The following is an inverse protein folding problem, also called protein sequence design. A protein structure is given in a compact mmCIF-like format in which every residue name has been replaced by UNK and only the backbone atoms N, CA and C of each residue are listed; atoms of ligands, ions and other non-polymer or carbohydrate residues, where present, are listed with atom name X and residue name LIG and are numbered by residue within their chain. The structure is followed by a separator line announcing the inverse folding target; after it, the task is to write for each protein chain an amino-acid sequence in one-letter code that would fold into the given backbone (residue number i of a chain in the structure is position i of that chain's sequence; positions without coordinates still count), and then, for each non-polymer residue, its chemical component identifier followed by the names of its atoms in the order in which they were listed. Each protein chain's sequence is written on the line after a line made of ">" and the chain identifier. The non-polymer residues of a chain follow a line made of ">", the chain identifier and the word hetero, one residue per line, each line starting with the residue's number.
data_IF_644261673813
#
_entry.id   IF_644261673813
#
_cell.length_a   1.000
_cell.length_b   1.000
_cell.length_c   1.000
_cell.angle_alpha   90.00
_cell.angle_beta   90.00
_cell.angle_gamma   90.00
#
_symmetry.space_group_name_H-M   'P 1'
#
loop_
_entity.id
_entity.type
_entity.pdbx_description
1 polymer ?
#
# COMPACT_ATOMS: atom_id res chain seq x y z
N UNK A 1 -2.26 111.45 -56.57
CA UNK A 1 -1.33 112.04 -57.26
C UNK A 1 -1.16 110.91 -58.00
N UNK A 2 -0.98 111.01 -59.44
CA UNK A 2 -0.40 110.30 -60.91
C UNK A 2 0.23 109.09 -60.53
N UNK A 3 0.19 108.06 -61.97
CA UNK A 3 -0.12 108.27 -63.36
C UNK A 3 0.07 106.84 -63.97
N UNK A 4 -0.52 105.96 -64.63
CA UNK A 4 -0.32 105.54 -66.04
C UNK A 4 0.40 104.37 -66.47
N UNK A 5 0.07 103.15 -66.38
CA UNK A 5 0.07 102.56 -67.76
C UNK A 5 1.43 102.47 -68.26
N UNK A 6 1.53 101.73 -69.36
CA UNK A 6 1.37 100.32 -70.27
C UNK A 6 2.03 99.28 -70.65
N UNK A 7 1.64 98.20 -71.48
CA UNK A 7 1.59 96.98 -72.08
C UNK A 7 2.63 96.18 -71.30
N UNK A 8 2.66 94.59 -72.11
CA UNK A 8 1.66 93.85 -73.17
C UNK A 8 2.22 92.76 -72.70
N UNK A 9 1.19 91.81 -72.70
CA UNK A 9 1.56 90.45 -73.34
C UNK A 9 2.47 89.50 -72.98
N UNK A 10 2.00 88.10 -71.81
CA UNK A 10 1.90 86.99 -72.34
C UNK A 10 0.71 86.09 -72.05
N UNK A 11 0.04 84.97 -72.41
CA UNK A 11 -1.00 83.87 -72.33
C UNK A 11 -0.47 83.07 -71.39
N UNK A 12 -1.62 82.41 -70.81
CA UNK A 12 -1.46 80.62 -70.88
C UNK A 12 -1.32 79.95 -69.25
N UNK A 13 -2.61 79.58 -69.03
CA UNK A 13 -2.57 78.14 -68.04
C UNK A 13 -2.28 78.61 -66.53
N UNK A 14 -3.08 78.07 -65.93
CA UNK A 14 -3.70 77.68 -64.71
C UNK A 14 -3.11 76.24 -64.37
N UNK A 15 -2.47 75.30 -64.05
CA UNK A 15 -3.10 74.51 -63.43
C UNK A 15 -1.86 73.50 -62.30
N UNK A 16 -3.20 73.62 -61.27
CA UNK A 16 -2.36 73.07 -60.21
C UNK A 16 -1.60 71.89 -59.87
N UNK A 17 -0.57 72.06 -59.46
CA UNK A 17 0.16 70.54 -58.79
C UNK A 17 -0.50 69.78 -57.55
N UNK A 18 -1.10 68.95 -57.60
CA UNK A 18 -1.73 68.15 -56.81
C UNK A 18 -0.25 66.97 -57.13
N UNK A 19 0.71 66.79 -55.10
CA UNK A 19 1.14 65.63 -56.02
C UNK A 19 0.69 64.43 -56.01
N UNK A 20 1.19 63.48 -57.54
CA UNK A 20 0.94 62.56 -57.24
C UNK A 20 2.15 61.80 -56.76
N UNK A 21 2.55 61.45 -55.59
CA UNK A 21 3.22 59.98 -55.25
C UNK A 21 2.38 58.96 -56.32
N UNK A 22 2.88 58.35 -57.30
CA UNK A 22 2.75 57.25 -57.91
C UNK A 22 2.88 55.92 -56.98
N UNK A 23 1.87 55.13 -56.74
CA UNK A 23 2.31 54.03 -56.08
C UNK A 23 3.07 53.21 -56.71
N UNK A 24 4.40 53.56 -56.05
CA UNK A 24 5.33 51.80 -56.68
C UNK A 24 4.32 51.14 -55.93
N UNK A 25 4.02 49.99 -56.69
CA UNK A 25 3.62 48.33 -56.56
C UNK A 25 5.30 47.95 -55.62
N UNK A 26 5.08 47.44 -54.52
CA UNK A 26 6.70 46.32 -54.33
C UNK A 26 6.46 45.31 -55.31
N UNK A 27 8.03 45.29 -55.64
CA UNK A 27 7.87 44.36 -57.02
C UNK A 27 8.38 43.29 -56.47
N UNK A 28 7.22 41.85 -55.69
CA UNK A 28 7.28 41.01 -55.29
C UNK A 28 7.62 39.63 -55.82
N UNK A 29 8.02 39.57 -56.79
CA UNK A 29 8.66 38.53 -58.10
C UNK A 29 10.17 38.77 -57.62
N UNK A 30 10.91 40.16 -57.28
CA UNK A 30 12.31 40.12 -57.41
C UNK A 30 12.81 39.55 -55.78
N UNK A 31 11.52 39.11 -54.55
CA UNK A 31 12.26 38.52 -53.66
C UNK A 31 12.66 37.49 -53.97
N UNK A 32 14.29 37.06 -52.72
CA UNK A 32 14.93 36.42 -52.97
C UNK A 32 14.55 35.01 -52.02
N UNK A 33 14.92 33.87 -51.97
CA UNK A 33 14.35 32.47 -51.85
C UNK A 33 15.02 32.94 -50.05
N UNK A 34 14.47 31.98 -48.91
CA UNK A 34 15.10 32.30 -47.96
C UNK A 34 16.59 32.26 -47.69
N UNK A 35 17.25 32.91 -46.89
CA UNK A 35 18.77 32.57 -46.52
C UNK A 35 19.05 31.75 -45.33
N UNK A 36 20.15 31.19 -44.49
CA UNK A 36 20.32 30.85 -43.32
C UNK A 36 19.23 30.40 -42.21
N UNK A 37 18.63 29.35 -42.83
CA UNK A 37 17.83 28.71 -41.91
C UNK A 37 18.39 28.15 -40.74
N UNK A 38 17.73 28.53 -39.52
CA UNK A 38 18.78 27.26 -38.93
C UNK A 38 17.33 27.36 -37.72
N UNK A 39 17.65 26.68 -36.70
CA UNK A 39 16.63 26.58 -34.83
C UNK A 39 18.19 26.62 -33.90
N UNK A 40 17.26 27.45 -32.81
CA UNK A 40 17.77 27.02 -31.51
C UNK A 40 16.86 26.47 -30.94
N UNK A 41 17.30 25.08 -30.16
CA UNK A 41 16.79 23.83 -29.50
C UNK A 41 17.18 24.05 -28.11
N UNK A 42 16.51 24.10 -26.87
CA UNK A 42 16.28 24.15 -25.50
C UNK A 42 15.50 23.02 -25.29
N UNK A 43 15.95 21.74 -24.56
CA UNK A 43 15.29 20.53 -24.05
C UNK A 43 15.65 20.75 -22.55
N UNK A 44 14.37 20.67 -21.68
CA UNK A 44 14.22 20.98 -20.38
C UNK A 44 14.93 19.24 -19.81
N UNK A 45 15.55 19.29 -19.27
CA UNK A 45 16.52 18.08 -18.36
C UNK A 45 15.77 17.29 -17.08
N UNK A 46 14.20 17.27 -17.73
CA UNK A 46 13.21 16.77 -16.55
C UNK A 46 12.19 15.38 -17.03
N UNK A 47 12.70 15.01 -17.99
CA UNK A 47 12.36 13.47 -18.59
C UNK A 47 11.02 14.05 -19.19
N UNK A 48 10.42 15.39 -19.53
CA UNK A 48 9.10 15.93 -19.74
C UNK A 48 9.31 15.77 -20.84
N UNK A 49 10.64 15.45 -22.05
CA UNK A 49 10.19 15.22 -23.52
C UNK A 49 10.20 16.78 -24.05
N UNK A 50 10.15 17.42 -23.42
CA UNK A 50 9.50 19.24 -23.81
C UNK A 50 11.12 19.80 -24.19
N UNK A 51 10.56 19.96 -25.57
CA UNK A 51 11.97 20.11 -26.49
C UNK A 51 11.08 22.05 -27.34
N UNK A 52 12.04 22.94 -26.62
CA UNK A 52 11.80 24.41 -27.16
C UNK A 52 12.59 25.00 -28.46
N UNK A 53 11.62 25.02 -29.45
CA UNK A 53 12.17 25.27 -31.02
C UNK A 53 11.95 26.84 -31.62
N UNK A 54 13.17 27.67 -31.66
CA UNK A 54 13.53 28.81 -32.58
C UNK A 54 13.92 28.77 -33.11
N UNK A 55 13.04 28.96 -34.77
CA UNK A 55 13.64 29.10 -35.83
C UNK A 55 14.24 30.45 -36.35
N UNK A 56 15.05 30.66 -36.81
CA UNK A 56 15.55 31.72 -37.45
C UNK A 56 16.23 31.72 -38.76
N UNK A 57 16.39 32.52 -39.78
CA UNK A 57 16.38 32.99 -40.80
C UNK A 57 16.13 34.37 -41.46
N UNK A 58 16.77 34.10 -42.69
CA UNK A 58 16.62 35.69 -43.39
C UNK A 58 15.41 35.89 -44.49
N UNK A 59 14.87 37.08 -44.84
CA UNK A 59 13.68 37.45 -45.68
C UNK A 59 12.44 35.99 -45.31
N UNK A 60 12.67 35.84 -44.36
CA UNK A 60 11.24 34.78 -43.74
C UNK A 60 9.77 35.49 -43.14
N UNK A 61 9.19 35.31 -43.57
CA UNK A 61 7.63 35.71 -43.35
C UNK A 61 6.93 34.61 -42.23
N UNK A 62 6.83 33.47 -42.45
CA UNK A 62 6.34 32.36 -41.40
C UNK A 62 7.41 30.99 -41.63
N UNK A 63 7.64 30.38 -40.54
CA UNK A 63 8.42 28.88 -40.78
C UNK A 63 7.36 27.91 -40.32
N UNK A 64 7.73 26.97 -40.77
CA UNK A 64 7.21 25.24 -41.04
C UNK A 64 7.79 24.59 -40.28
N UNK A 65 7.61 23.87 -39.09
CA UNK A 65 8.56 23.06 -38.45
C UNK A 65 7.97 21.62 -37.96
N UNK A 66 8.20 20.94 -39.11
CA UNK A 66 8.35 19.15 -38.86
C UNK A 66 9.14 18.40 -38.56
N UNK A 67 8.23 17.76 -36.96
CA UNK A 67 9.06 17.03 -36.06
C UNK A 67 9.89 15.92 -36.12
N UNK A 68 9.07 14.77 -37.11
CA UNK A 68 10.24 14.08 -37.71
C UNK A 68 9.48 12.68 -36.71
N UNK A 69 8.96 12.94 -35.37
CA UNK A 69 8.67 11.98 -34.61
C UNK A 69 7.11 11.26 -35.27
N UNK A 70 6.63 11.04 -36.09
CA UNK A 70 5.37 10.36 -36.59
C UNK A 70 4.08 11.98 -36.50
N UNK A 71 4.05 13.05 -35.84
CA UNK A 71 3.32 14.02 -36.10
C UNK A 71 3.42 14.67 -37.25
N UNK A 72 2.05 14.37 -37.66
CA UNK A 72 1.66 15.04 -38.76
C UNK A 72 1.45 16.17 -39.34
N UNK A 73 0.90 17.18 -38.33
CA UNK A 73 0.75 18.46 -38.51
C UNK A 73 2.17 19.07 -38.23
N UNK A 74 2.59 20.14 -39.17
CA UNK A 74 3.92 21.06 -38.54
C UNK A 74 3.65 22.01 -37.88
N UNK A 75 4.42 22.59 -36.78
CA UNK A 75 4.31 23.70 -36.13
C UNK A 75 4.05 25.01 -37.34
N UNK A 76 3.36 25.82 -36.64
CA UNK A 76 3.41 27.40 -37.54
C UNK A 76 3.89 28.37 -36.60
N UNK A 77 5.04 29.10 -36.90
CA UNK A 77 5.23 30.00 -36.02
C UNK A 77 6.39 31.33 -36.23
N UNK A 78 6.12 32.66 -36.51
CA UNK A 78 6.23 33.48 -37.25
C UNK A 78 7.77 33.86 -36.59
N UNK A 79 8.70 34.39 -37.27
CA UNK A 79 10.12 34.37 -37.01
C UNK A 79 10.08 35.62 -35.65
N UNK A 80 10.96 34.50 -35.10
CA UNK A 80 11.25 35.54 -33.20
C UNK A 80 10.56 34.89 -32.30
N UNK A 81 9.15 33.86 -32.93
CA UNK A 81 8.38 33.05 -31.92
C UNK A 81 9.50 31.86 -31.57
N UNK A 82 8.83 30.97 -30.66
CA UNK A 82 9.29 29.72 -30.27
C UNK A 82 7.77 29.22 -30.77
N UNK A 83 8.29 27.32 -30.10
CA UNK A 83 7.16 26.36 -30.05
C UNK A 83 7.80 25.49 -29.34
N UNK A 84 6.77 24.93 -28.52
CA UNK A 84 6.79 23.64 -27.40
C UNK A 84 6.51 22.34 -28.41
N UNK A 85 7.14 21.71 -28.38
CA UNK A 85 6.86 20.32 -28.98
C UNK A 85 7.14 19.15 -27.92
N UNK A 86 6.65 17.90 -27.22
CA UNK A 86 6.97 16.99 -26.56
C UNK A 86 7.33 15.96 -27.51
N UNK A 87 8.60 15.36 -27.30
CA UNK A 87 9.08 14.15 -27.90
C UNK A 87 9.61 12.56 -27.10
N UNK A 88 9.16 11.77 -27.53
CA UNK A 88 9.45 10.38 -26.61
C UNK A 88 11.26 10.74 -26.81
N UNK A 89 11.68 9.79 -25.96
CA UNK A 89 13.03 9.63 -25.96
C UNK A 89 13.82 8.85 -27.16
N UNK A 90 14.95 9.58 -27.86
CA UNK A 90 15.23 9.28 -28.90
C UNK A 90 16.09 10.32 -29.95
N UNK A 91 16.31 9.51 -31.57
CA UNK A 91 16.45 10.81 -32.36
C UNK A 91 15.58 11.39 -33.65
N UNK A 92 15.38 12.67 -33.53
CA UNK A 92 14.34 12.75 -34.51
C UNK A 92 15.18 13.85 -35.72
N UNK A 93 14.73 13.98 -36.65
CA UNK A 93 15.23 14.93 -38.08
C UNK A 93 14.13 15.49 -38.35
N UNK A 94 14.19 17.09 -37.57
CA UNK A 94 13.31 18.23 -37.30
C UNK A 94 13.91 18.91 -38.80
N UNK A 95 12.37 19.39 -39.60
CA UNK A 95 12.99 19.62 -40.76
C UNK A 95 12.47 21.06 -40.53
N UNK A 96 12.65 22.66 -40.75
CA UNK A 96 12.44 23.57 -40.69
C UNK A 96 12.18 23.91 -42.08
N UNK A 97 11.17 24.78 -42.68
CA UNK A 97 10.55 25.30 -43.64
C UNK A 97 10.39 26.57 -43.36
N UNK A 98 11.23 28.09 -44.33
CA UNK A 98 11.08 28.97 -44.44
C UNK A 98 10.43 29.36 -45.51
N UNK A 99 8.99 30.29 -45.34
CA UNK A 99 8.49 31.19 -46.52
C UNK A 99 8.62 32.43 -46.96
N UNK A 100 8.96 32.63 -47.84
CA UNK A 100 8.85 34.15 -47.98
C UNK A 100 7.48 34.77 -48.14
N UNK A 101 7.60 36.18 -48.53
CA UNK A 101 6.24 36.43 -49.09
C UNK A 101 5.60 36.38 -50.21
N UNK A 102 6.55 35.92 -51.35
CA UNK A 102 6.05 35.52 -52.53
C UNK A 102 5.79 34.13 -52.67
N UNK A 103 5.96 33.47 -51.64
CA UNK A 103 5.93 31.33 -51.75
C UNK A 103 7.04 31.05 -51.68
N UNK A 104 8.17 31.87 -51.90
CA UNK A 104 9.61 31.06 -51.94
C UNK A 104 10.13 30.39 -50.73
N UNK A 105 10.38 29.34 -50.72
CA UNK A 105 10.72 28.12 -50.01
C UNK A 105 12.35 27.83 -50.17
N UNK A 106 12.76 27.89 -48.48
CA UNK A 106 13.99 26.77 -48.50
C UNK A 106 13.95 26.08 -46.90
N UNK A 107 14.94 24.74 -46.84
CA UNK A 107 14.72 23.88 -45.73
C UNK A 107 15.84 23.46 -45.30
N UNK A 108 15.87 23.47 -44.21
CA UNK A 108 16.59 22.90 -43.20
C UNK A 108 16.30 21.61 -42.55
N UNK A 109 17.38 20.80 -42.08
CA UNK A 109 17.52 19.22 -40.89
C UNK A 109 18.18 19.61 -40.23
N UNK A 110 17.74 19.05 -39.04
CA UNK A 110 18.59 19.69 -37.36
C UNK A 110 18.30 18.19 -36.78
N UNK A 111 19.29 17.51 -36.05
CA UNK A 111 19.12 16.27 -35.49
C UNK A 111 18.84 17.23 -34.15
N UNK A 112 17.45 16.46 -33.46
CA UNK A 112 17.27 16.57 -32.00
C UNK A 112 17.82 15.34 -31.28
N UNK A 113 17.99 15.00 -30.48
CA UNK A 113 18.01 13.67 -29.28
C UNK A 113 17.58 13.91 -28.24
N UNK A 114 16.91 13.99 -27.97
CA UNK A 114 15.80 13.84 -26.80
C UNK A 114 16.04 12.42 -25.90
N UNK A 115 17.08 12.24 -24.35
CA UNK A 115 17.38 11.11 -23.99
C UNK A 115 16.91 11.14 -22.19
N UNK A 116 16.39 10.59 -21.54
CA UNK A 116 16.00 10.27 -20.20
C UNK A 116 17.04 9.70 -19.45
N UNK A 117 16.95 10.24 -17.89
CA UNK A 117 17.62 10.22 -16.93
C UNK A 117 16.53 9.16 -16.30
N UNK A 118 18.30 8.15 -15.58
CA UNK A 118 17.26 7.45 -14.92
C UNK A 118 16.91 7.56 -13.18
N UNK A 119 15.37 7.16 -12.94
CA UNK A 119 15.44 7.42 -11.58
C UNK A 119 16.52 7.35 -10.96
N UNK A 120 16.85 8.34 -9.64
CA UNK A 120 17.44 8.67 -8.62
C UNK A 120 17.07 8.86 -7.43
N UNK A 121 17.94 8.62 -6.18
CA UNK A 121 17.28 8.92 -4.80
C UNK A 121 16.11 8.39 -4.50
N UNK A 122 16.00 7.04 -4.72
CA UNK A 122 14.56 6.02 -4.81
C UNK A 122 14.45 5.64 -3.57
N UNK A 123 13.41 6.29 -2.43
CA UNK A 123 12.72 6.10 -0.93
C UNK A 123 11.79 5.37 -1.03
N UNK A 124 12.02 4.51 -0.30
CA UNK A 124 10.67 3.17 -0.43
C UNK A 124 10.99 2.99 0.79
N UNK A 125 9.13 3.32 1.18
CA UNK A 125 8.39 2.90 2.61
C UNK A 125 7.43 1.28 2.42
N UNK A 126 7.81 0.73 3.56
CA UNK A 126 7.19 -0.11 3.52
C UNK A 126 6.68 -0.71 5.17
N UNK A 127 5.92 -0.92 5.54
CA UNK A 127 5.13 -0.81 6.92
C UNK A 127 3.97 -1.79 6.96
N UNK A 128 3.93 -2.26 8.06
CA UNK A 128 3.07 -3.34 8.80
C UNK A 128 1.86 -2.48 8.98
N UNK A 129 0.37 -3.38 8.45
CA UNK A 129 -0.67 -2.27 9.15
C UNK A 129 -1.18 -3.27 10.90
N UNK A 130 -0.84 -1.99 11.37
CA UNK A 130 -1.38 -2.27 13.16
C UNK A 130 -2.54 -3.30 13.53
N UNK A 131 -3.74 -3.13 12.49
CA UNK A 131 -5.21 -3.76 12.69
C UNK A 131 -5.22 -4.97 11.96
N UNK A 132 -4.05 -5.45 11.58
CA UNK A 132 -4.27 -6.35 10.31
C UNK A 132 -1.75 -7.25 10.08
N UNK A 133 -2.17 -8.17 10.82
CA UNK A 133 -1.15 -8.84 10.54
C UNK A 133 -0.49 -9.52 9.55
N UNK A 134 -1.60 -9.81 8.66
CA UNK A 134 -0.91 -10.05 7.05
C UNK A 134 -1.04 -8.66 6.14
N UNK A 135 -1.37 -7.34 6.67
CA UNK A 135 -1.19 -6.25 5.80
C UNK A 135 -0.19 -5.47 5.66
N UNK A 136 0.63 -4.69 4.54
CA UNK A 136 1.46 -3.83 4.54
C UNK A 136 0.49 -2.65 3.54
N UNK A 137 1.75 -1.86 3.84
CA UNK A 137 1.80 -0.39 3.15
C UNK A 137 3.23 -0.47 2.06
N UNK A 138 2.70 0.87 1.12
CA UNK A 138 4.15 0.75 0.44
C UNK A 138 3.91 2.05 0.17
N UNK A 139 4.69 3.14 -0.06
CA UNK A 139 5.22 4.52 -0.49
C UNK A 139 6.34 4.65 -1.18
N UNK A 140 6.70 5.10 -2.06
CA UNK A 140 7.84 5.55 -2.90
C UNK A 140 8.07 6.91 -3.42
N UNK A 141 9.21 7.50 -3.29
CA UNK A 141 9.58 8.63 -4.15
C UNK A 141 10.75 8.48 -4.48
N UNK A 142 10.82 9.43 -6.20
CA UNK A 142 12.54 9.41 -6.25
C UNK A 142 12.22 10.69 -7.43
N UNK A 143 13.45 11.49 -7.92
CA UNK A 143 13.47 12.02 -8.71
C UNK A 143 13.86 11.60 -10.25
N UNK A 144 13.09 11.79 -10.87
CA UNK A 144 13.06 12.13 -12.32
C UNK A 144 12.35 10.26 -12.57
N UNK A 145 11.02 10.51 -12.12
CA UNK A 145 10.58 9.20 -12.41
C UNK A 145 9.31 9.84 -13.02
N UNK A 146 8.21 8.61 -13.52
CA UNK A 146 7.18 8.96 -14.23
C UNK A 146 6.27 7.79 -13.64
N UNK A 147 6.18 7.35 -12.63
CA UNK A 147 5.57 6.35 -11.75
C UNK A 147 6.66 5.17 -10.85
N UNK A 148 5.59 4.45 -10.01
CA UNK A 148 6.48 3.15 -9.45
C UNK A 148 5.25 1.64 -10.03
N UNK A 149 6.09 0.82 -9.80
CA UNK A 149 5.77 -0.63 -9.45
C UNK A 149 5.84 -1.22 -8.87
N UNK A 150 4.96 -1.83 -7.75
CA UNK A 150 5.03 -2.99 -6.78
C UNK A 150 4.99 -3.86 -7.14
N UNK A 151 5.70 -5.27 -6.89
CA UNK A 151 5.58 -6.28 -6.78
C UNK A 151 5.61 -7.13 -5.22
N UNK A 152 4.70 -7.80 -4.83
CA UNK A 152 4.32 -8.17 -3.66
C UNK A 152 5.52 -9.10 -2.42
N UNK A 153 6.20 -10.26 -3.93
CA UNK A 153 6.29 -11.38 -3.73
C UNK A 153 5.84 -12.73 -3.54
N UNK A 154 4.81 -12.53 -4.38
CA UNK A 154 3.40 -13.68 -3.87
C UNK A 154 4.23 -14.95 -5.10
N UNK A 155 4.47 -14.18 -6.10
CA UNK A 155 4.89 -14.85 -7.07
C UNK A 155 6.21 -14.60 -8.19
N UNK A 156 6.36 -15.28 -8.76
CA UNK A 156 7.72 -14.54 -10.06
C UNK A 156 7.29 -14.11 -11.04
N UNK A 157 5.94 -14.57 -11.40
CA UNK A 157 4.90 -14.19 -12.36
C UNK A 157 3.80 -13.32 -12.30
N UNK A 158 4.26 -12.79 -10.74
CA UNK A 158 3.32 -11.40 -10.80
C UNK A 158 3.38 -10.27 -11.41
N UNK A 159 1.84 -9.65 -12.04
CA UNK A 159 1.89 -8.22 -12.66
C UNK A 159 2.21 -7.46 -11.14
N UNK A 160 2.60 -6.31 -11.43
CA UNK A 160 2.72 -5.19 -10.74
C UNK A 160 1.80 -4.37 -10.58
N UNK A 161 1.57 -3.95 -9.38
CA UNK A 161 0.57 -2.38 -9.24
C UNK A 161 1.68 -1.29 -9.18
N UNK A 162 1.11 -0.71 -10.30
CA UNK A 162 1.48 0.70 -11.16
C UNK A 162 0.91 1.61 -9.78
N UNK A 163 1.88 2.71 -9.49
CA UNK A 163 1.12 3.95 -8.73
C UNK A 163 2.01 5.11 -8.84
N UNK A 164 1.97 5.92 -8.33
CA UNK A 164 2.37 7.43 -8.24
C UNK A 164 2.75 8.05 -6.79
N UNK A 165 3.76 8.78 -7.35
CA UNK A 165 4.49 9.88 -5.77
C UNK A 165 3.05 10.72 -5.56
N UNK A 166 3.56 9.95 -3.67
CA UNK A 166 2.67 10.41 -2.58
C UNK A 166 1.31 9.01 -2.28
N UNK A 167 1.03 8.67 -3.72
CA UNK A 167 0.17 7.41 -3.22
C UNK A 167 0.70 6.28 -2.26
N UNK A 168 -0.44 5.72 -1.02
CA UNK A 168 -0.36 4.97 -0.13
C UNK A 168 -1.00 3.31 -0.71
N UNK A 169 -0.42 2.57 -1.10
CA UNK A 169 -0.60 0.98 -2.14
C UNK A 169 -0.26 0.15 -0.55
N UNK A 170 -2.20 -0.74 -0.20
CA UNK A 170 -2.07 -1.44 0.52
C UNK A 170 -2.36 -2.65 -0.03
N UNK A 171 -1.57 -3.63 0.48
CA UNK A 171 -1.82 -5.16 -0.26
C UNK A 171 -1.95 -6.17 1.43
N UNK A 172 -2.56 -7.10 1.23
CA UNK A 172 -2.91 -7.92 1.98
C UNK A 172 -2.36 -9.18 1.36
N UNK A 173 -1.75 -10.29 2.19
CA UNK A 173 -1.06 -11.91 2.20
C UNK A 173 -2.45 -12.71 2.30
N UNK A 174 -2.79 -13.36 1.84
CA UNK A 174 -3.44 -14.67 1.84
C UNK A 174 -2.70 -15.59 3.05
N UNK A 175 -1.48 -15.88 3.45
CA UNK A 175 -0.96 -16.69 4.40
C UNK A 175 0.20 -15.81 5.23
N UNK A 176 0.75 -16.00 6.18
CA UNK A 176 1.67 -15.87 7.23
C UNK A 176 2.96 -16.42 6.37
N UNK A 177 4.19 -15.47 6.28
CA UNK A 177 5.42 -15.92 5.36
C UNK A 177 6.01 -14.67 5.69
N UNK A 178 7.47 -14.87 4.31
CA UNK A 178 8.48 -13.48 4.41
C UNK A 178 8.26 -13.63 3.08
N UNK A 179 8.06 -12.42 2.48
CA UNK A 179 7.94 -11.77 1.26
C UNK A 179 8.64 -10.98 1.06
N UNK A 180 9.53 -11.31 -0.31
CA UNK A 180 10.52 -10.06 -0.84
C UNK A 180 9.26 -9.26 -1.82
N UNK A 181 9.68 -7.76 -0.97
CA UNK A 181 8.62 -6.96 -1.64
C UNK A 181 9.61 -6.18 -2.77
N UNK A 182 9.22 -5.58 -3.94
CA UNK A 182 10.08 -5.06 -4.91
C UNK A 182 9.81 -4.08 -5.44
N UNK A 183 9.93 -3.14 -5.40
CA UNK A 183 9.84 -1.70 -5.97
C UNK A 183 10.41 -1.12 -6.83
N UNK A 184 10.17 -0.91 -8.01
CA UNK A 184 10.70 0.01 -9.34
C UNK A 184 10.16 1.06 -9.77
N UNK A 185 11.02 2.31 -9.96
CA UNK A 185 11.12 3.11 -10.59
C UNK A 185 11.14 3.33 -11.81
N UNK A 186 9.94 4.55 -12.34
CA UNK A 186 10.21 4.32 -14.01
C UNK A 186 10.36 5.42 -14.58
N UNK A 187 10.78 5.55 -15.72
CA UNK A 187 11.05 6.96 -16.32
C UNK A 187 10.38 6.29 -17.64
N UNK A 188 10.09 7.64 -18.56
CA UNK A 188 9.71 7.04 -19.94
C UNK A 188 10.18 5.98 -20.65
N UNK A 189 11.66 6.74 -20.75
CA UNK A 189 12.48 5.84 -21.24
C UNK A 189 12.98 3.87 -20.17
N UNK A 190 14.00 3.37 -21.29
CA UNK A 190 13.90 2.26 -20.71
C UNK A 190 14.36 1.95 -19.44
N UNK A 191 15.23 2.90 -18.40
CA UNK A 191 16.38 2.87 -17.11
C UNK A 191 15.32 3.09 -16.09
N UNK A 192 15.80 2.32 -15.06
CA UNK A 192 14.96 2.14 -13.75
C UNK A 192 15.38 2.26 -12.47
N UNK A 193 15.11 2.03 -11.35
CA UNK A 193 15.76 2.02 -10.50
C UNK A 193 15.15 1.49 -9.31
N UNK A 194 15.67 -0.17 -8.86
CA UNK A 194 15.35 -0.51 -7.97
C UNK A 194 15.56 -0.78 -6.42
N UNK A 195 14.51 -1.11 -5.42
CA UNK A 195 14.63 -1.23 -3.82
C UNK A 195 14.44 -2.80 -3.87
N UNK A 196 14.58 -3.85 -3.45
CA UNK A 196 13.85 -4.98 -2.59
C UNK A 196 13.97 -4.84 -0.95
N UNK A 197 13.19 -5.07 -0.61
CA UNK A 197 12.85 -5.79 1.54
C UNK A 197 12.40 -6.64 1.30
N UNK A 198 13.12 -7.83 2.08
CA UNK A 198 12.09 -8.85 3.17
C UNK A 198 11.04 -8.39 4.08
N UNK A 199 9.94 -8.64 3.53
CA UNK A 199 8.60 -8.38 4.77
C UNK A 199 8.26 -9.56 5.30
N UNK A 200 8.26 -9.55 6.56
CA UNK A 200 7.45 -11.28 7.76
C UNK A 200 6.09 -10.12 8.06
N UNK A 201 5.23 -11.33 7.49
CA UNK A 201 3.35 -10.62 8.10
C UNK A 201 3.50 -12.43 8.88
N UNK A 202 2.53 -12.36 9.77
CA UNK A 202 2.48 -13.45 10.80
C UNK A 202 1.01 -13.25 11.04
N UNK A 203 0.47 -14.80 11.35
CA UNK A 203 -0.73 -14.66 11.58
C UNK A 203 -0.81 -14.56 13.26
N UNK A 204 -1.60 -13.91 14.27
CA UNK A 204 -1.53 -13.64 15.30
C UNK A 204 -1.79 -15.41 16.28
N UNK A 205 -1.42 -15.97 17.33
CA UNK A 205 -1.59 -17.13 17.59
C UNK A 205 -2.20 -16.81 18.89
N UNK A 206 -3.37 -17.24 18.30
CA UNK A 206 -4.45 -16.58 20.00
C UNK A 206 -5.28 -17.90 20.39
N UNK A 207 -5.19 -17.66 21.77
CA UNK A 207 -5.64 -18.63 22.85
C UNK A 207 -7.07 -18.00 22.72
N UNK A 208 -8.41 -19.12 22.84
CA UNK A 208 -9.51 -18.50 22.61
C UNK A 208 -10.42 -19.90 23.26
N UNK A 209 -12.10 -19.48 23.69
CA UNK A 209 -12.55 -20.60 23.61
C UNK A 209 -13.02 -20.86 22.46
N UNK A 210 -13.43 -22.11 22.02
CA UNK A 210 -13.41 -23.39 23.03
C UNK A 210 -12.14 -23.61 23.05
N UNK A 211 -11.39 -24.25 23.96
CA UNK A 211 -10.28 -24.69 24.75
C UNK A 211 -10.86 -26.02 24.37
N UNK A 212 -9.85 -26.91 23.32
CA UNK A 212 -10.07 -28.41 22.74
C UNK A 212 -8.38 -29.42 22.74
N UNK A 213 -7.21 -28.36 23.16
CA UNK A 213 -6.12 -28.71 23.07
C UNK A 213 -5.58 -29.49 21.63
N UNK A 214 -6.39 -29.18 20.46
CA UNK A 214 -6.35 -30.00 19.32
C UNK A 214 -4.76 -29.21 18.43
N UNK A 215 -4.44 -28.21 18.88
CA UNK A 215 -4.16 -27.18 17.64
C UNK A 215 -2.54 -27.57 17.50
N UNK A 216 -1.58 -28.25 16.77
CA UNK A 216 -0.26 -28.71 16.90
C UNK A 216 0.44 -27.14 16.79
N UNK A 217 -0.19 -25.65 16.30
CA UNK A 217 0.44 -24.47 16.65
C UNK A 217 0.36 -23.46 17.67
N UNK A 218 -0.78 -23.84 18.38
CA UNK A 218 -1.19 -22.81 19.49
C UNK A 218 -0.50 -23.49 20.85
N UNK A 219 0.48 -22.53 21.55
CA UNK A 219 1.40 -22.89 22.39
C UNK A 219 0.06 -22.49 23.84
N UNK A 220 -0.50 -24.09 24.38
CA UNK A 220 -1.39 -24.08 25.16
C UNK A 220 -0.25 -24.02 26.99
N UNK A 221 -0.28 -23.32 27.22
CA UNK A 221 0.45 -22.84 28.60
C UNK A 221 -0.25 -23.20 29.70
N UNK A 222 0.16 -23.80 30.57
CA UNK A 222 -0.55 -23.39 32.03
C UNK A 222 0.21 -22.74 32.93
N UNK A 223 -0.08 -21.71 33.50
CA UNK A 223 0.72 -21.22 35.02
C UNK A 223 -0.05 -22.34 36.21
N UNK A 224 1.09 -23.03 36.95
CA UNK A 224 0.89 -24.27 37.74
C UNK A 224 1.23 -23.82 39.35
N UNK A 225 -0.17 -23.94 40.27
CA UNK A 225 0.26 -23.17 41.75
C UNK A 225 -0.11 -24.70 42.30
N UNK A 226 0.47 -24.20 43.94
CA UNK A 226 -0.08 -24.69 45.55
C UNK A 226 0.72 -26.15 45.23
N UNK A 227 0.84 -26.95 44.05
CA UNK A 227 1.66 -28.26 43.74
C UNK A 227 0.52 -29.39 42.65
N UNK A 228 -0.04 -28.29 41.97
CA UNK A 228 -0.74 -29.32 40.86
C UNK A 228 0.47 -28.78 39.63
N UNK A 229 0.41 -29.59 38.46
CA UNK A 229 1.26 -29.41 37.52
C UNK A 229 0.50 -29.79 36.39
N UNK A 230 -0.20 -29.18 35.28
CA UNK A 230 -1.07 -29.39 34.08
C UNK A 230 -0.23 -29.48 32.87
N UNK A 231 -0.37 -30.11 32.25
CA UNK A 231 0.27 -30.29 30.63
C UNK A 231 -0.36 -30.78 29.79
N UNK A 232 -0.62 -30.47 28.40
CA UNK A 232 -1.52 -31.30 27.29
C UNK A 232 -0.41 -32.58 27.26
N UNK A 233 -1.44 -33.47 26.87
CA UNK A 233 -1.17 -35.22 26.96
C UNK A 233 -1.72 -35.92 25.85
N UNK A 234 -1.17 -36.99 25.39
CA UNK A 234 -2.09 -37.55 24.37
C UNK A 234 -3.13 -38.26 25.10
N UNK A 235 -4.53 -38.54 24.34
CA UNK A 235 -5.71 -38.59 25.49
C UNK A 235 -5.27 -40.10 25.29
N UNK A 236 -5.44 -40.46 26.62
CA UNK A 236 -5.30 -41.91 27.17
C UNK A 236 -6.64 -42.97 27.40
N UNK A 237 -7.73 -42.16 27.05
CA UNK A 237 -9.27 -42.42 27.31
C UNK A 237 -10.24 -41.74 25.89
N UNK A 238 -9.65 -42.11 24.99
CA UNK A 238 -10.61 -42.04 23.65
C UNK A 238 -11.53 -42.89 24.48
N UNK A 239 -12.43 -42.69 24.82
CA UNK A 239 -14.05 -43.09 24.69
C UNK A 239 -15.33 -42.35 25.19
N UNK A 240 -16.55 -43.00 25.36
CA UNK A 240 -17.58 -41.94 25.48
C UNK A 240 -17.34 -41.17 24.95
N UNK A 241 -18.05 -39.97 25.45
CA UNK A 241 -18.15 -38.12 24.94
C UNK A 241 -17.18 -37.74 24.95
N UNK A 242 -16.05 -38.47 24.82
CA UNK A 242 -14.02 -37.15 24.45
C UNK A 242 -13.70 -38.71 24.18
N UNK A 243 -13.57 -37.97 22.71
CA UNK A 243 -12.72 -39.03 21.58
C UNK A 243 -11.55 -37.88 21.32
N UNK A 244 -10.92 -37.20 21.64
CA UNK A 244 -9.93 -36.12 21.21
C UNK A 244 -9.14 -36.88 21.11
N UNK A 245 -7.72 -36.35 20.41
CA UNK A 245 -6.55 -36.61 20.23
C UNK A 245 -5.69 -36.16 21.58
N UNK A 246 -5.92 -34.83 22.09
CA UNK A 246 -4.96 -34.30 22.90
C UNK A 246 -5.92 -34.14 23.98
N UNK A 247 -5.46 -33.61 25.23
CA UNK A 247 -6.23 -33.37 26.05
C UNK A 247 -5.78 -32.74 27.32
N UNK A 248 -5.57 -31.94 28.59
CA UNK A 248 -4.98 -31.11 29.35
C UNK A 248 -5.08 -31.95 30.47
N UNK A 249 -3.55 -32.54 31.19
CA UNK A 249 -3.76 -33.54 32.16
C UNK A 249 -3.02 -32.62 33.50
N UNK A 250 -3.50 -32.64 34.53
CA UNK A 250 -3.64 -32.12 35.92
C UNK A 250 -2.59 -33.25 36.71
N UNK A 251 -2.03 -33.17 37.53
CA UNK A 251 -1.44 -33.83 37.81
C UNK A 251 -1.44 -33.04 39.19
N UNK A 252 -2.00 -33.81 40.76
CA UNK A 252 -2.12 -32.76 41.79
C UNK A 252 -1.07 -33.44 42.54
N UNK A 253 -0.13 -33.13 42.79
CA UNK A 253 1.32 -33.74 43.61
C UNK A 253 0.79 -34.18 45.32
N UNK A 254 1.21 -35.51 45.21
CA UNK A 254 1.22 -35.99 47.24
C UNK A 254 1.48 -34.74 47.83
N UNK A 255 1.06 -34.44 48.68
CA UNK A 255 0.87 -33.33 49.40
C UNK A 255 1.03 -32.04 49.60
N UNK A 256 0.15 -31.73 47.92
CA UNK A 256 -0.21 -30.21 47.00
C UNK A 256 -1.54 -29.63 48.03
N UNK A 257 -1.31 -28.39 48.12
CA UNK A 257 -1.63 -27.40 48.76
C UNK A 257 -3.55 -27.95 48.43
N UNK A 258 -4.69 -27.80 49.29
CA UNK A 258 -6.02 -28.14 49.20
C UNK A 258 -6.93 -26.86 48.39
N UNK A 259 -5.78 -25.94 47.84
CA UNK A 259 -6.38 -24.78 47.06
C UNK A 259 -5.54 -24.96 45.74
N UNK A 260 -5.09 -26.20 45.13
CA UNK A 260 -3.96 -26.72 43.86
C UNK A 260 -4.55 -26.26 43.26
N UNK A 261 -4.03 -25.68 41.73
CA UNK A 261 -4.70 -25.61 40.47
C UNK A 261 -3.82 -25.08 39.39
N UNK A 262 -4.18 -24.91 38.48
CA UNK A 262 -3.49 -24.44 37.31
C UNK A 262 -4.42 -23.38 36.50
N UNK A 263 -3.87 -22.41 35.76
CA UNK A 263 -4.45 -21.29 34.55
C UNK A 263 -4.14 -21.45 33.08
N UNK A 264 -4.81 -21.18 32.52
CA UNK A 264 -4.45 -20.59 31.30
C UNK A 264 -4.80 -18.99 30.63
N UNK A 265 -4.03 -18.58 30.48
CA UNK A 265 -4.62 -17.20 30.13
C UNK A 265 -5.10 -17.09 28.59
N UNK A 266 -6.40 -16.91 27.89
CA UNK A 266 -6.97 -16.09 26.67
C UNK A 266 -6.35 -14.90 26.32
N UNK A 267 -6.69 -14.80 24.76
CA UNK A 267 -6.11 -13.94 24.19
C UNK A 267 -7.07 -13.02 24.03
N UNK A 268 -8.33 -13.02 24.28
CA UNK A 268 -9.46 -11.89 24.36
C UNK A 268 -10.19 -12.43 25.72
N UNK A 269 -10.99 -11.22 26.26
CA UNK A 269 -12.40 -11.22 27.41
C UNK A 269 -13.21 -12.56 26.75
N UNK A 270 -13.97 -13.20 27.29
CA UNK A 270 -14.59 -14.07 27.40
C UNK A 270 -16.14 -13.18 27.76
N UNK A 271 -16.87 -13.48 26.42
CA UNK A 271 -18.61 -12.89 26.55
C UNK A 271 -19.23 -13.50 27.20
N UNK A 272 -19.82 -12.82 28.71
CA UNK A 272 -21.03 -13.33 29.20
C UNK A 272 -22.40 -12.79 28.65
N UNK A 273 -22.16 -11.81 27.52
CA UNK A 273 -23.71 -11.11 26.96
C UNK A 273 -24.87 -12.04 27.04
N UNK A 274 -23.92 -12.98 26.16
CA UNK A 274 -25.58 -14.51 25.58
C UNK A 274 -25.25 -15.52 26.27
N UNK A 275 -23.76 -15.98 26.40
CA UNK A 275 -23.65 -17.44 26.70
C UNK A 275 -23.31 -17.06 28.20
N UNK A 276 -24.09 -17.53 29.26
CA UNK A 276 -23.59 -17.51 31.30
C UNK A 276 -23.02 -18.82 31.45
N UNK A 277 -22.51 -20.08 30.84
CA UNK A 277 -22.38 -21.08 31.01
C UNK A 277 -20.85 -21.14 30.84
N UNK A 278 -20.36 -22.29 31.42
CA UNK A 278 -18.87 -22.54 30.64
C UNK A 278 -19.40 -24.14 30.91
N UNK A 279 -18.91 -24.88 30.11
CA UNK A 279 -18.59 -26.57 30.29
C UNK A 279 -17.38 -26.99 30.21
N UNK A 280 -17.22 -28.48 30.54
CA UNK A 280 -15.71 -28.62 30.84
C UNK A 280 -15.93 -30.11 30.40
N UNK A 281 -15.49 -30.93 29.82
CA UNK A 281 -15.33 -32.56 29.76
C UNK A 281 -14.23 -33.16 31.04
N UNK A 282 -14.65 -33.88 31.91
CA UNK A 282 -13.26 -34.14 32.88
C UNK A 282 -13.52 -36.00 32.92
N UNK A 283 -12.21 -36.42 33.07
CA UNK A 283 -12.07 -38.02 33.51
C UNK A 283 -11.25 -38.11 34.87
N UNK A 284 -12.05 -38.22 36.10
CA UNK A 284 -11.22 -38.75 37.62
C UNK A 284 -11.15 -39.98 38.09
N UNK A 285 -10.23 -39.87 38.87
CA UNK A 285 -9.87 -41.23 39.49
C UNK A 285 -10.75 -41.60 40.57
N UNK A 286 -11.85 -40.54 41.06
CA UNK A 286 -12.70 -40.26 42.09
C UNK A 286 -13.88 -39.58 41.48
N UNK A 287 -15.15 -40.21 42.39
CA UNK A 287 -16.37 -39.71 42.69
C UNK A 287 -16.82 -38.85 43.52
N UNK A 288 -17.37 -37.91 43.77
CA UNK A 288 -17.66 -36.74 44.97
C UNK A 288 -16.81 -36.07 45.08
N UNK A 289 -15.55 -35.63 44.07
CA UNK A 289 -14.74 -34.46 44.01
C UNK A 289 -15.38 -33.28 43.82
N UNK A 290 -15.08 -32.14 44.36
CA UNK A 290 -15.33 -30.96 43.85
C UNK A 290 -14.15 -30.58 42.61
N UNK A 291 -14.39 -30.08 41.91
CA UNK A 291 -13.94 -29.59 40.39
C UNK A 291 -14.06 -27.91 40.22
N UNK A 292 -13.28 -26.86 41.11
CA UNK A 292 -13.81 -25.62 40.96
C UNK A 292 -13.20 -25.40 39.71
N UNK A 293 -13.73 -24.22 38.87
CA UNK A 293 -14.07 -23.28 37.95
C UNK A 293 -13.78 -21.71 38.37
N UNK A 294 -12.47 -21.42 38.53
CA UNK A 294 -12.34 -19.51 38.79
C UNK A 294 -11.97 -18.98 37.49
N UNK A 295 -12.98 -17.82 37.32
CA UNK A 295 -12.80 -17.22 35.84
C UNK A 295 -11.75 -15.72 36.70
N UNK A 296 -10.91 -15.38 36.50
CA UNK A 296 -10.19 -13.67 36.88
C UNK A 296 -9.57 -13.02 35.78
N UNK A 297 -9.87 -11.48 36.33
CA UNK A 297 -9.46 -10.48 35.28
C UNK A 297 -7.93 -10.42 35.16
N UNK A 298 -7.29 -10.43 33.68
CA UNK A 298 -5.85 -10.61 33.63
C UNK A 298 -5.27 -9.65 34.56
N UNK A 299 -5.51 -8.30 34.68
CA UNK A 299 -4.86 -7.37 35.39
C UNK A 299 -4.65 -7.59 36.83
N UNK A 300 -6.07 -8.09 37.57
CA UNK A 300 -6.49 -7.92 38.96
C UNK A 300 -7.14 -9.35 39.12
N UNK A 301 -6.36 -10.13 39.70
CA UNK A 301 -7.17 -11.25 40.02
C UNK A 301 -8.12 -11.42 41.40
N UNK A 302 -8.53 -10.52 42.23
CA UNK A 302 -9.17 -10.32 42.72
C UNK A 302 -10.44 -9.55 42.17
N UNK A 303 -10.77 -9.87 41.03
CA UNK A 303 -11.85 -9.19 40.12
C UNK A 303 -12.11 -10.87 39.76
N UNK A 304 -12.99 -11.71 40.29
CA UNK A 304 -12.61 -13.12 40.04
C UNK A 304 -14.30 -13.21 40.38
N UNK A 305 -14.83 -14.58 39.58
CA UNK A 305 -16.17 -15.20 40.17
C UNK A 305 -15.25 -17.04 39.89
N UNK A 306 -16.00 -17.74 40.71
CA UNK A 306 -15.62 -19.12 41.52
C UNK A 306 -16.75 -20.12 41.52
N UNK A 307 -17.12 -21.13 40.44
CA UNK A 307 -18.28 -21.95 40.38
C UNK A 307 -17.73 -23.29 40.78
N UNK A 308 -18.22 -24.29 41.36
CA UNK A 308 -18.13 -25.39 41.75
C UNK A 308 -19.12 -26.12 40.83
N UNK A 309 -18.45 -27.37 40.20
CA UNK A 309 -19.04 -28.70 39.83
C UNK A 309 -18.98 -30.21 40.73
N UNK A 310 -19.35 -31.23 40.62
CA UNK A 310 -18.95 -31.91 41.56
C UNK A 310 -19.08 -33.37 40.66
N UNK A 311 -17.68 -34.18 40.77
CA UNK A 311 -17.69 -35.13 39.42
C UNK A 311 -18.65 -36.21 40.15
N UNK A 312 -19.33 -37.26 39.39
CA UNK A 312 -20.40 -38.22 39.80
C UNK A 312 -20.09 -39.50 40.04
N UNK A 313 -19.13 -39.31 38.91
CA UNK A 313 -18.35 -40.61 38.73
C UNK A 313 -17.18 -41.05 38.58
N UNK A 314 -16.25 -41.94 39.11
CA UNK A 314 -15.41 -42.25 38.61
C UNK A 314 -14.60 -43.07 37.33
N UNK A 315 -13.32 -42.66 36.57
CA UNK A 315 -13.36 -43.74 35.69
C UNK A 315 -14.00 -43.13 34.61
N UNK A 316 -14.88 -42.40 34.18
CA UNK A 316 -15.36 -42.29 32.94
C UNK A 316 -14.84 -40.95 32.65
N UNK A 317 -15.57 -40.33 31.39
CA UNK A 317 -15.62 -38.86 30.55
C UNK A 317 -17.28 -38.25 31.11
N UNK A 318 -17.60 -37.30 32.07
CA UNK A 318 -18.28 -36.79 31.84
C UNK A 318 -18.50 -35.30 31.83
N UNK A 319 -19.16 -34.28 31.41
CA UNK A 319 -19.06 -33.26 30.96
C UNK A 319 -19.63 -32.43 32.39
N UNK A 320 -19.30 -31.48 33.26
CA UNK A 320 -19.13 -30.74 34.11
C UNK A 320 -19.96 -29.13 33.62
N UNK A 321 -20.36 -28.73 34.08
CA UNK A 321 -21.18 -27.43 34.03
C UNK A 321 -21.01 -26.49 34.74
N UNK A 322 -20.24 -25.13 34.55
CA UNK A 322 -20.26 -24.38 35.73
C UNK A 322 -21.09 -22.52 35.49
N UNK A 323 -21.85 -22.59 35.96
CA UNK A 323 -22.98 -21.76 35.93
C UNK A 323 -22.45 -20.32 36.59
N UNK A 324 -22.03 -19.66 35.56
CA UNK A 324 -21.38 -18.16 35.79
C UNK A 324 -22.77 -16.59 35.85
N UNK A 325 -23.98 -17.51 35.67
CA UNK A 325 -25.36 -16.29 35.38
C UNK A 325 -25.20 -15.38 36.37
N UNK A 326 -24.29 -15.43 37.42
CA UNK A 326 -24.10 -14.04 38.34
C UNK A 326 -22.53 -13.19 38.31
N UNK A 327 -22.00 -13.68 37.13
CA UNK A 327 -21.14 -13.34 36.99
C UNK A 327 -20.50 -11.10 37.04
N UNK A 328 -19.91 -10.63 37.67
CA UNK A 328 -19.98 -8.74 37.38
C UNK A 328 -19.57 -9.06 35.49
N UNK A 329 -20.29 -9.04 34.91
CA UNK A 329 -20.21 -8.14 33.35
C UNK A 329 -19.14 -6.88 33.31
N UNK A 330 -19.12 -6.29 34.62
CA UNK A 330 -18.42 -4.80 34.59
C UNK A 330 -16.68 -5.08 34.63
N UNK A 331 -15.98 -6.56 34.56
CA UNK A 331 -15.14 -6.79 34.73
C UNK A 331 -14.77 -7.37 33.07
N UNK A 332 -13.75 -8.23 33.24
CA UNK A 332 -13.19 -8.48 32.20
C UNK A 332 -12.67 -9.76 32.54
N UNK A 333 -12.52 -10.75 31.72
CA UNK A 333 -12.15 -12.53 32.35
C UNK A 333 -11.47 -13.01 31.25
N UNK A 334 -10.15 -13.25 31.29
CA UNK A 334 -9.30 -14.18 30.34
C UNK A 334 -8.65 -15.34 31.20
N UNK A 335 -8.41 -15.17 32.29
CA UNK A 335 -7.47 -16.36 33.07
C UNK A 335 -9.09 -17.42 33.24
N UNK A 336 -8.39 -18.75 32.85
CA UNK A 336 -9.64 -19.90 33.06
C UNK A 336 -8.74 -20.09 34.03
N UNK A 337 -9.22 -20.57 35.56
CA UNK A 337 -8.40 -21.18 36.50
C UNK A 337 -9.45 -22.66 37.15
N UNK A 338 -8.50 -23.85 37.21
CA UNK A 338 -9.00 -24.96 37.28
C UNK A 338 -8.60 -25.28 38.46
N UNK A 339 -9.36 -26.21 39.52
CA UNK A 339 -9.00 -26.82 40.28
C UNK A 339 -9.29 -28.01 40.69
N UNK A 340 -8.72 -28.97 41.06
CA UNK A 340 -9.50 -30.61 40.60
C UNK A 340 -9.07 -31.29 42.25
N UNK A 341 -10.15 -31.95 42.57
CA UNK A 341 -10.36 -32.48 44.02
C UNK A 341 -10.17 -31.14 45.49
N UNK A 342 -10.61 -29.62 44.95
CA UNK A 342 -10.63 -28.61 45.89
C UNK A 342 -11.44 -28.81 47.03
N UNK A 343 -10.18 -28.16 48.34
CA UNK A 343 -10.33 -28.52 49.64
C UNK A 343 -10.06 -29.58 50.19
N UNK A 344 -8.98 -30.68 49.79
CA UNK A 344 -8.46 -31.92 50.04
C UNK A 344 -7.27 -31.18 49.54
N UNK A 345 -6.15 -32.08 50.23
CA UNK A 345 -4.71 -32.22 50.02
C UNK A 345 -4.49 -32.83 49.27
N UNK A 346 -3.91 -32.64 48.55
CA UNK A 346 -3.14 -33.75 47.09
C UNK A 346 -2.82 -35.32 47.70
N UNK A 347 -3.29 -35.94 46.47
CA UNK A 347 -2.68 -37.51 46.97
C UNK A 347 -2.03 -37.95 45.93
N UNK A 348 -1.39 -37.53 44.93
CA UNK A 348 -0.89 -37.88 43.84
C UNK A 348 -1.93 -37.91 42.58
N UNK A 349 -2.81 -37.96 42.32
CA UNK A 349 -4.12 -38.32 41.40
C UNK A 349 -3.79 -37.35 40.16
N UNK A 350 -4.03 -37.54 39.17
CA UNK A 350 -4.18 -37.49 37.75
C UNK A 350 -5.57 -37.14 37.20
N UNK A 351 -6.24 -35.78 36.98
CA UNK A 351 -7.26 -35.41 36.33
C UNK A 351 -6.84 -35.38 34.87
N UNK A 352 -7.99 -35.48 34.16
CA UNK A 352 -7.92 -35.10 32.58
C UNK A 352 -8.78 -34.04 32.44
N UNK A 353 -8.95 -33.31 31.78
CA UNK A 353 -10.24 -32.49 30.80
C UNK A 353 -9.91 -31.72 29.94
N UNK A 354 -11.18 -31.46 28.90
CA UNK A 354 -11.09 -31.16 27.55
C UNK A 354 -11.99 -30.31 27.21
N UNK A 355 -12.42 -29.85 26.27
CA UNK A 355 -13.62 -29.10 25.66
C UNK A 355 -14.07 -27.46 26.33
N UNK A 356 -12.98 -26.79 27.12
CA UNK A 356 -13.57 -25.97 27.94
C UNK A 356 -14.53 -24.64 27.04
N UNK A 357 -15.55 -24.72 27.21
CA UNK A 357 -16.52 -24.18 25.95
C UNK A 357 -17.64 -23.36 26.86
N UNK A 358 -18.00 -21.99 25.83
CA UNK A 358 -19.35 -21.37 26.20
C UNK A 358 -20.59 -22.51 25.94
N UNK A 359 -21.66 -21.92 27.04
CA UNK A 359 -23.34 -23.04 27.07
C UNK A 359 -23.86 -21.96 27.35
N UNK A 360 -25.29 -22.21 27.05
CA UNK A 360 -26.49 -21.59 27.36
C UNK A 360 -27.26 -22.11 29.19
#
# INVERSE_FOLDING_TARGET
>A
MKKIHLLLTIFILSLSLGCSKDNEIPNLDAINAPGDISAAISIKPDNSGDVLITPSGTGITQFKIYYGDGTTLPGIVNPGDSILHTFLEGTFSVKIVGTTLNGKISETTIPVTVSFFAPTDLLVTIASIPTNSLGITVKAQANFENGFKVFFGESPTETPVNFLEGDVITHFYANAGTYQVKVVAVTGGSATAEYTQNVTVTVPLLINLPLDFESPTLPYTFSNFGGANTTIVSNSHQVGIDTSTKVASLVKGAGAQVWAGSFIELSSPIDFSVMKKLKMKVWCPQSGIIVKMKLENLADSTKNKEVDATVATANSWQELTFDFSSINMSYTYQRVVVFFDFGASGNGSTYLFDDIRQSN
#
